data_IF_607946855891
#
_entry.id   IF_607946855891
#
_cell.length_a   1.000
_cell.length_b   1.000
_cell.length_c   1.000
_cell.angle_alpha   90.00
_cell.angle_beta   90.00
_cell.angle_gamma   90.00
#
_symmetry.space_group_name_H-M   'P 1'
#
loop_
_entity.id
_entity.type
_entity.pdbx_description
1 polymer ?
#
# COMPACT_ATOMS: atom_id res chain seq x y z
N UNK A 1 -23.91 -9.58 -3.49
CA UNK A 1 -23.37 -8.57 -4.09
C UNK A 1 -23.47 -7.24 -3.50
N UNK A 2 -22.82 -6.05 -3.06
CA UNK A 2 -23.58 -4.50 -3.01
C UNK A 2 -23.64 -3.86 -3.77
N UNK A 3 -24.97 -2.76 -4.35
CA UNK A 3 -24.58 -2.28 -5.16
C UNK A 3 -23.48 -0.71 -4.71
N UNK A 4 -23.47 0.03 -5.22
CA UNK A 4 -22.49 1.26 -4.93
C UNK A 4 -22.94 2.18 -6.28
N UNK A 5 -24.04 3.35 -5.48
CA UNK A 5 -24.15 4.84 -5.77
C UNK A 5 -23.46 5.81 -5.83
N UNK A 6 -22.75 6.35 -7.17
CA UNK A 6 -22.65 7.90 -6.12
C UNK A 6 -23.72 9.08 -6.68
N UNK A 7 -23.96 9.95 -5.35
CA UNK A 7 -24.74 10.68 -5.32
C UNK A 7 -24.12 12.15 -4.90
N UNK A 8 -23.97 13.28 -6.33
CA UNK A 8 -23.50 14.40 -5.77
C UNK A 8 -24.64 15.80 -5.30
N UNK A 9 -24.21 15.85 -3.78
CA UNK A 9 -25.06 17.08 -3.46
C UNK A 9 -24.64 18.07 -3.19
N UNK A 10 -24.96 19.28 -3.56
CA UNK A 10 -24.89 20.81 -3.37
C UNK A 10 -25.26 21.37 -2.46
N UNK A 11 -24.70 21.69 -1.39
CA UNK A 11 -25.09 22.38 -0.14
C UNK A 11 -24.92 24.23 -0.50
N UNK A 12 -25.96 24.79 -0.28
CA UNK A 12 -25.99 26.03 -0.22
C UNK A 12 -26.45 26.70 1.44
N UNK A 13 -25.19 26.75 1.77
CA UNK A 13 -25.51 28.03 3.04
C UNK A 13 -25.64 29.26 2.63
N UNK A 14 -26.35 29.88 2.79
CA UNK A 14 -26.53 31.56 2.78
C UNK A 14 -26.71 32.46 4.29
N UNK A 15 -26.14 33.23 4.38
CA UNK A 15 -26.47 34.01 5.31
C UNK A 15 -26.22 35.14 4.77
N UNK A 16 -26.79 36.24 5.82
CA UNK A 16 -27.37 37.21 5.39
C UNK A 16 -25.49 38.10 4.92
N UNK A 17 -24.53 37.88 5.51
CA UNK A 17 -23.64 38.14 5.05
C UNK A 17 -22.45 37.69 4.51
N UNK A 18 -22.79 36.04 4.28
CA UNK A 18 -22.18 35.43 3.07
C UNK A 18 -22.44 34.37 2.67
N UNK A 19 -22.28 33.79 1.43
CA UNK A 19 -22.88 33.09 1.00
C UNK A 19 -21.63 31.81 0.31
N UNK A 20 -21.68 30.90 1.38
CA UNK A 20 -20.61 29.49 0.46
C UNK A 20 -21.70 28.17 0.04
N UNK A 21 -20.73 27.95 -0.78
CA UNK A 21 -21.00 26.92 -1.53
C UNK A 21 -20.02 25.67 -0.74
N UNK A 22 -20.70 24.63 -0.42
CA UNK A 22 -20.01 23.40 -0.14
C UNK A 22 -20.48 22.39 -1.12
N UNK A 23 -19.78 21.62 -1.47
CA UNK A 23 -20.31 20.10 -2.22
C UNK A 23 -19.34 19.03 -1.70
N UNK A 24 -20.40 17.98 -1.33
CA UNK A 24 -20.26 16.99 -0.69
C UNK A 24 -21.05 15.75 -1.64
N UNK A 25 -19.45 14.79 -1.71
CA UNK A 25 -19.85 13.56 -2.66
C UNK A 25 -20.39 12.35 -1.22
N UNK A 26 -21.24 12.15 -1.95
CA UNK A 26 -21.91 10.94 -1.01
C UNK A 26 -21.51 9.43 -1.56
N UNK A 27 -21.31 8.50 -1.21
CA UNK A 27 -21.45 6.95 -1.21
C UNK A 27 -22.51 6.26 -0.65
N UNK A 28 -23.22 5.53 -1.88
CA UNK A 28 -24.63 5.04 -1.25
C UNK A 28 -24.55 3.86 -1.22
N UNK A 29 -24.36 2.92 -0.23
CA UNK A 29 -23.91 1.11 -0.47
C UNK A 29 -25.47 0.42 -0.14
N UNK A 30 -25.84 -0.09 -1.27
CA UNK A 30 -27.23 -0.73 -0.90
C UNK A 30 -26.70 -2.56 -0.90
N UNK A 31 -27.30 -3.56 -0.30
CA UNK A 31 -27.47 -4.77 -0.83
C UNK A 31 -28.43 -4.53 -1.91
N UNK A 32 -27.67 -6.13 -3.08
CA UNK A 32 -28.46 -5.68 -4.31
C UNK A 32 -29.53 -7.21 -3.97
N UNK A 33 -28.82 -8.32 -3.07
CA UNK A 33 -29.29 -9.76 -2.99
C UNK A 33 -30.12 -9.41 -1.61
N UNK A 34 -31.04 -10.35 -1.55
CA UNK A 34 -32.06 -11.11 -0.70
C UNK A 34 -31.56 -11.05 1.12
N UNK A 35 -30.27 -11.33 0.85
CA UNK A 35 -29.76 -11.87 1.90
C UNK A 35 -29.27 -10.42 2.59
N UNK A 36 -29.40 -10.69 4.18
CA UNK A 36 -29.61 -9.94 5.04
C UNK A 36 -27.79 -9.89 5.58
N UNK A 37 -27.46 -8.13 5.38
CA UNK A 37 -26.05 -8.22 5.46
C UNK A 37 -26.15 -7.20 6.92
N UNK A 38 -24.97 -7.53 7.81
CA UNK A 38 -24.68 -6.51 8.97
C UNK A 38 -24.27 -5.33 8.31
N UNK A 39 -24.31 -4.06 9.24
CA UNK A 39 -23.64 -3.11 9.42
C UNK A 39 -22.03 -2.51 8.95
N UNK A 40 -21.64 -4.03 9.46
CA UNK A 40 -19.87 -3.91 9.63
C UNK A 40 -19.67 -4.30 8.33
N UNK A 41 -20.18 -5.29 7.62
CA UNK A 41 -19.85 -5.60 5.82
C UNK A 41 -20.27 -4.36 5.15
N UNK A 42 -21.06 -3.06 5.29
CA UNK A 42 -21.29 -2.37 4.68
C UNK A 42 -19.74 -0.79 4.88
N UNK A 43 -19.81 -1.41 6.11
CA UNK A 43 -18.33 -0.07 7.06
C UNK A 43 -17.39 -0.62 6.24
N UNK A 44 -17.20 -2.03 6.31
CA UNK A 44 -15.53 -2.76 5.99
C UNK A 44 -15.72 -2.04 4.54
N UNK A 45 -17.03 -2.47 3.07
CA UNK A 45 -16.69 -2.10 1.64
C UNK A 45 -16.50 -0.42 2.03
N UNK A 46 -17.17 0.37 3.00
CA UNK A 46 -17.15 2.00 2.54
C UNK A 46 -15.66 2.33 2.82
N UNK A 47 -14.92 1.73 3.88
CA UNK A 47 -13.55 1.59 4.42
C UNK A 47 -12.09 1.35 3.14
N UNK A 48 -12.99 0.04 2.47
CA UNK A 48 -12.15 -0.53 1.56
C UNK A 48 -12.16 0.73 0.14
N UNK A 49 -13.32 1.09 -0.18
CA UNK A 49 -13.61 2.29 -1.05
C UNK A 49 -12.78 3.96 -1.04
N UNK A 50 -13.18 4.16 0.47
CA UNK A 50 -11.80 4.83 0.65
C UNK A 50 -10.57 4.97 0.71
N UNK A 51 -10.08 3.95 1.14
CA UNK A 51 -8.57 3.74 0.74
C UNK A 51 -8.24 3.43 -0.47
N UNK A 52 -8.54 3.13 -1.98
CA UNK A 52 -9.21 2.96 -2.99
C UNK A 52 -9.09 4.89 -3.32
N UNK A 53 -9.82 5.62 -3.03
CA UNK A 53 -9.51 6.87 -3.52
C UNK A 53 -8.57 7.53 -2.85
N UNK A 54 -7.96 7.32 -1.47
CA UNK A 54 -7.19 7.40 -0.76
C UNK A 54 -5.53 7.53 -2.18
N UNK A 55 -5.60 6.20 -2.78
CA UNK A 55 -4.42 5.79 -3.36
C UNK A 55 -4.56 6.74 -4.85
N UNK A 56 -5.71 6.57 -5.46
CA UNK A 56 -5.98 7.23 -6.38
C UNK A 56 -5.37 8.69 -6.32
N UNK A 57 -5.92 9.46 -5.43
CA UNK A 57 -5.96 10.57 -5.04
C UNK A 57 -4.49 11.39 -4.42
N UNK A 58 -4.20 10.34 -3.65
CA UNK A 58 -2.67 10.56 -3.28
C UNK A 58 -3.08 11.32 -1.77
N UNK A 59 -4.46 11.70 -1.38
CA UNK A 59 -4.83 12.38 -0.54
C UNK A 59 -5.56 11.50 0.49
N UNK A 60 -5.36 12.63 2.36
CA UNK A 60 -5.71 11.93 3.20
C UNK A 60 -7.37 12.44 3.34
N UNK A 61 -8.21 10.62 2.99
CA UNK A 61 -9.68 11.01 3.47
C UNK A 61 -9.95 10.65 4.46
N UNK A 62 -11.34 11.36 5.16
CA UNK A 62 -11.72 11.05 6.85
C UNK A 62 -13.45 10.77 6.19
N UNK A 63 -14.06 9.81 6.81
CA UNK A 63 -15.97 9.96 6.70
C UNK A 63 -15.93 10.98 7.71
N UNK A 64 -17.44 12.05 7.65
CA UNK A 64 -17.43 13.32 8.07
C UNK A 64 -18.69 12.84 8.67
N UNK A 65 -19.42 11.66 7.67
CA UNK A 65 -20.83 11.39 8.39
C UNK A 65 -20.93 9.98 7.63
N UNK A 66 -21.35 9.33 8.36
CA UNK A 66 -21.87 7.78 8.11
C UNK A 66 -22.97 7.86 8.50
N UNK A 67 -24.31 7.37 7.58
CA UNK A 67 -25.64 7.32 7.80
C UNK A 67 -26.38 5.97 7.38
N UNK A 68 -26.99 5.17 8.16
CA UNK A 68 -27.83 3.93 7.75
C UNK A 68 -28.97 4.25 7.88
N UNK A 69 -29.61 3.55 7.08
CA UNK A 69 -31.09 3.09 6.76
C UNK A 69 -31.19 1.29 7.12
N UNK A 70 -32.03 1.17 7.70
CA UNK A 70 -32.85 -0.12 8.04
C UNK A 70 -34.07 -0.31 7.02
N UNK A 71 -34.85 -1.04 6.43
CA UNK A 71 -35.97 -1.07 5.87
C UNK A 71 -36.42 -2.64 6.44
N UNK A 72 -37.53 -2.27 7.11
CA UNK A 72 -38.13 -3.96 7.23
C UNK A 72 -39.25 -3.98 6.07
N UNK A 73 -39.02 -3.52 4.85
CA UNK A 73 -40.43 -3.66 4.47
C UNK A 73 -40.19 -5.67 4.16
N UNK A 74 -39.29 -6.55 4.84
CA UNK A 74 -39.61 -7.61 4.50
C UNK A 74 -40.02 -8.47 6.00
N UNK A 75 -40.73 -8.31 6.92
CA UNK A 75 -41.26 -9.10 7.81
C UNK A 75 -42.65 -8.75 7.80
N UNK A 76 -43.14 -9.72 7.08
CA UNK A 76 -44.70 -9.97 6.93
C UNK A 76 -45.96 -8.74 7.03
N UNK A 77 -45.68 -8.05 5.71
CA UNK A 77 -47.18 -7.20 5.78
C UNK A 77 -47.48 -6.07 6.92
N UNK A 78 -46.61 -5.60 7.33
CA UNK A 78 -46.76 -4.62 8.31
C UNK A 78 -45.61 -3.43 7.87
N UNK A 79 -45.83 -2.40 7.79
CA UNK A 79 -44.89 -1.17 7.67
C UNK A 79 -44.25 -1.32 8.80
N UNK A 80 -43.20 -1.07 9.02
CA UNK A 80 -42.62 -1.18 9.78
C UNK A 80 -42.02 0.43 9.30
N UNK A 81 -41.61 1.11 10.53
CA UNK A 81 -40.65 2.60 10.00
C UNK A 81 -39.81 2.51 9.50
N UNK A 82 -39.19 2.55 8.96
CA UNK A 82 -37.82 2.84 8.30
C UNK A 82 -36.73 2.95 9.66
N UNK A 83 -35.97 2.86 9.96
CA UNK A 83 -35.07 2.64 10.90
C UNK A 83 -33.43 3.91 10.17
N UNK A 84 -33.44 5.17 10.61
CA UNK A 84 -32.57 5.63 10.29
C UNK A 84 -31.45 6.14 11.50
N UNK A 85 -30.31 5.35 11.48
CA UNK A 85 -28.76 5.43 12.24
C UNK A 85 -27.64 6.53 11.58
N UNK A 86 -27.30 6.94 12.82
CA UNK A 86 -25.86 7.72 12.32
C UNK A 86 -25.03 6.52 13.30
N UNK A 87 -23.73 6.39 12.44
CA UNK A 87 -22.84 5.79 12.90
C UNK A 87 -21.74 6.90 13.16
N UNK A 88 -21.31 7.05 14.63
CA UNK A 88 -20.06 8.13 14.82
C UNK A 88 -18.55 7.29 15.11
N UNK A 89 -17.86 7.80 13.70
CA UNK A 89 -16.93 7.32 14.22
C UNK A 89 -15.66 8.05 14.69
N UNK A 90 -14.99 7.66 15.85
CA UNK A 90 -14.45 8.82 16.15
C UNK A 90 -12.95 8.84 15.59
N UNK A 91 -12.85 9.99 14.72
CA UNK A 91 -11.60 10.11 14.26
C UNK A 91 -10.89 11.02 15.00
N UNK A 92 -9.99 10.64 15.71
CA UNK A 92 -8.71 11.45 16.47
C UNK A 92 -8.17 12.91 15.02
N UNK A 93 -8.66 12.78 14.55
CA UNK A 93 -8.35 13.66 13.30
C UNK A 93 -8.95 14.09 12.35
N UNK A 94 -8.98 15.72 12.34
CA UNK A 94 -9.41 16.65 11.85
C UNK A 94 -8.77 16.39 10.18
N UNK A 95 -9.66 15.96 9.15
CA UNK A 95 -9.37 16.57 7.97
C UNK A 95 -8.17 17.87 7.63
N UNK A 96 -6.99 17.83 7.35
CA UNK A 96 -6.32 18.68 7.30
C UNK A 96 -7.03 19.60 5.75
N UNK A 97 -7.19 20.96 5.79
CA UNK A 97 -7.49 21.70 4.58
C UNK A 97 -7.17 21.55 3.43
N UNK A 98 -7.71 20.90 2.45
CA UNK A 98 -7.32 20.47 1.08
C UNK A 98 -6.66 22.05 0.80
N UNK A 99 -5.21 21.76 0.23
CA UNK A 99 -4.68 22.72 -0.07
C UNK A 99 -4.73 22.58 -1.62
N UNK A 100 -4.99 23.03 -2.74
CA UNK A 100 -5.24 22.71 -4.39
C UNK A 100 -4.22 21.61 -4.77
N UNK A 101 -4.62 20.50 -4.07
CA UNK A 101 -3.71 19.11 -4.48
C UNK A 101 -4.53 18.96 -5.81
N UNK A 102 -3.58 19.02 -7.27
CA UNK A 102 -3.41 18.62 -8.35
C UNK A 102 -4.23 17.41 -8.50
N UNK A 103 -6.08 16.71 -8.14
CA UNK A 103 -5.85 15.35 -8.29
C UNK A 103 -5.43 14.78 -9.19
N UNK A 104 -4.64 13.46 -9.34
CA UNK A 104 -3.84 12.85 -9.93
C UNK A 104 -5.02 11.74 -11.04
N UNK A 105 -6.14 11.56 -10.83
CA UNK A 105 -7.05 10.92 -11.47
C UNK A 105 -8.14 11.80 -11.41
N UNK A 106 -9.05 12.17 -12.29
CA UNK A 106 -10.72 12.93 -12.26
C UNK A 106 -11.62 11.17 -12.58
N UNK A 107 -12.77 10.87 -11.63
CA UNK A 107 -13.27 9.73 -12.00
C UNK A 107 -13.80 9.52 -13.56
N UNK A 108 -14.29 10.79 -13.77
CA UNK A 108 -14.04 11.32 -15.19
C UNK A 108 -13.41 10.52 -16.17
N UNK A 109 -12.10 10.30 -16.00
CA UNK A 109 -10.79 9.57 -16.96
C UNK A 109 -11.00 7.89 -16.82
N UNK A 110 -11.35 7.57 -15.07
CA UNK A 110 -11.98 5.67 -15.19
C UNK A 110 -13.63 5.83 -15.87
N UNK A 111 -13.87 6.32 -16.06
CA UNK A 111 -15.66 6.31 -16.47
C UNK A 111 -15.91 5.03 -16.87
N UNK A 112 -15.63 4.79 -17.92
CA UNK A 112 -15.33 3.61 -19.35
C UNK A 112 -15.06 2.48 -18.44
N UNK A 113 -14.35 2.34 -17.42
CA UNK A 113 -13.83 1.21 -17.31
C UNK A 113 -14.18 0.74 -15.17
N UNK A 114 -14.34 2.08 -14.33
CA UNK A 114 -14.95 1.89 -13.35
C UNK A 114 -15.03 0.83 -12.46
N UNK A 115 -16.13 0.63 -13.41
CA UNK A 115 -16.49 -0.74 -12.63
C UNK A 115 -15.52 -2.68 -12.49
N UNK A 116 -14.42 -2.54 -13.99
CA UNK A 116 -13.71 -3.35 -13.72
C UNK A 116 -12.57 -3.28 -12.81
N UNK A 117 -11.72 -1.72 -12.39
CA UNK A 117 -10.92 -1.41 -11.85
C UNK A 117 -11.73 -1.65 -10.23
N UNK A 118 -12.36 -1.10 -9.64
CA UNK A 118 -13.35 -1.18 -8.56
C UNK A 118 -13.18 -2.84 -8.45
N UNK A 119 -14.04 -3.90 -9.16
CA UNK A 119 -14.11 -5.29 -8.94
C UNK A 119 -12.39 -5.59 -8.54
N UNK A 120 -11.79 -4.96 -9.37
CA UNK A 120 -10.47 -5.54 -9.68
C UNK A 120 -9.64 -5.13 -8.09
N UNK A 121 -10.03 -4.35 -7.43
CA UNK A 121 -9.79 -3.21 -6.00
C UNK A 121 -10.00 -4.62 -4.95
N UNK A 122 -11.31 -4.85 -4.82
CA UNK A 122 -11.92 -5.32 -3.69
C UNK A 122 -11.43 -6.41 -3.72
N UNK A 123 -11.25 -7.76 -4.97
CA UNK A 123 -10.58 -8.74 -4.98
C UNK A 123 -9.55 -9.18 -4.47
N UNK A 124 -8.55 -8.12 -5.05
CA UNK A 124 -6.87 -7.61 -4.47
C UNK A 124 -6.81 -7.24 -3.18
N UNK A 125 -8.31 -6.55 -2.65
CA UNK A 125 -7.88 -5.52 -1.17
C UNK A 125 -7.26 -6.59 0.02
N UNK A 126 -7.31 -7.87 0.19
CA UNK A 126 -7.11 -8.81 1.17
C UNK A 126 -5.51 -8.67 1.27
N UNK A 127 -5.08 -9.24 -0.50
CA UNK A 127 -3.73 -9.12 -0.87
C UNK A 127 -2.99 -7.70 -0.55
N UNK A 128 -3.42 -6.51 -0.79
CA UNK A 128 -3.20 -5.23 -0.40
C UNK A 128 -3.34 -4.35 1.02
N UNK A 129 -4.00 -5.41 2.07
CA UNK A 129 -4.45 -4.79 2.72
C UNK A 129 -3.19 -3.89 3.64
N UNK A 130 -2.16 -5.02 3.98
CA UNK A 130 -1.01 -4.32 4.71
C UNK A 130 -0.32 -3.12 3.55
N UNK A 131 -0.20 -3.16 2.82
CA UNK A 131 0.78 -1.72 1.89
C UNK A 131 -0.49 -0.60 2.17
N UNK A 132 -1.98 -1.21 1.45
CA UNK A 132 -2.75 0.36 1.28
C UNK A 132 -2.86 0.61 2.99
N UNK A 133 -2.86 -0.05 4.16
CA UNK A 133 -2.88 0.33 5.20
C UNK A 133 -1.78 1.54 5.42
N UNK A 134 -0.66 0.98 5.70
CA UNK A 134 0.60 1.65 5.95
C UNK A 134 0.51 2.74 4.58
N UNK A 135 0.40 3.12 3.75
CA UNK A 135 0.23 4.07 2.54
C UNK A 135 -1.12 5.12 2.93
N UNK A 136 -1.92 4.76 3.56
CA UNK A 136 -3.07 5.27 4.18
C UNK A 136 -2.25 6.36 5.62
N UNK A 137 -1.54 5.32 6.44
CA UNK A 137 -1.13 5.97 7.13
C UNK A 137 -0.16 7.01 7.28
N UNK A 138 0.74 6.98 6.13
CA UNK A 138 1.67 7.87 5.82
C UNK A 138 0.68 8.58 5.15
N UNK A 139 0.36 8.71 4.44
CA UNK A 139 -1.09 9.84 4.00
C UNK A 139 -1.70 10.97 5.22
N UNK A 140 -2.46 9.92 6.38
CA UNK A 140 -2.16 11.22 7.42
C UNK A 140 -1.61 11.64 7.79
N UNK A 141 -0.01 11.50 7.89
CA UNK A 141 1.03 12.31 8.58
C UNK A 141 1.14 12.02 9.92
N UNK A 142 0.86 11.14 10.60
CA UNK A 142 0.90 11.27 11.75
C UNK A 142 2.34 10.87 12.51
N UNK A 143 2.84 10.09 11.72
CA UNK A 143 4.52 9.84 12.14
C UNK A 143 5.42 10.58 11.76
N UNK A 144 7.04 10.58 12.97
CA UNK A 144 7.57 11.12 11.80
C UNK A 144 8.27 10.76 10.87
N UNK A 145 8.78 11.84 10.16
CA UNK A 145 9.33 11.54 8.69
C UNK A 145 10.39 10.59 8.30
N UNK A 146 11.08 9.81 9.41
CA UNK A 146 11.70 8.88 9.86
C UNK A 146 10.74 7.94 9.70
N UNK A 147 10.04 7.72 10.47
CA UNK A 147 9.22 6.68 10.34
C UNK A 147 7.96 6.38 9.10
N UNK A 148 7.99 7.47 8.54
CA UNK A 148 7.17 7.75 7.36
C UNK A 148 7.96 6.98 5.95
N UNK A 149 9.35 7.38 6.16
CA UNK A 149 10.55 6.59 4.89
C UNK A 149 10.37 5.47 5.16
N UNK A 150 10.57 4.90 6.56
CA UNK A 150 10.91 3.45 6.69
C UNK A 150 9.89 2.63 6.28
N UNK A 151 8.33 3.03 6.69
CA UNK A 151 6.99 2.72 6.17
C UNK A 151 7.04 2.45 4.66
N UNK A 152 7.49 3.44 3.88
CA UNK A 152 7.28 3.21 2.61
C UNK A 152 8.41 2.65 2.24
N UNK A 153 9.77 2.64 2.44
CA UNK A 153 11.03 1.31 1.97
C UNK A 153 10.23 -0.08 2.04
N UNK A 154 9.53 -0.95 3.49
CA UNK A 154 9.13 -1.27 4.05
C UNK A 154 7.74 -1.93 2.77
N UNK A 155 6.77 -1.18 2.32
CA UNK A 155 5.66 -1.11 1.80
C UNK A 155 6.59 -2.10 0.17
N UNK A 156 7.27 -1.41 -0.18
CA UNK A 156 7.98 -2.03 -1.48
C UNK A 156 8.56 -3.00 -1.16
N UNK A 157 9.10 -3.27 -0.18
CA UNK A 157 9.69 -4.99 0.45
C UNK A 157 8.91 -5.81 0.15
N UNK A 158 7.68 -5.72 1.32
CA UNK A 158 6.19 -6.29 0.93
C UNK A 158 5.67 -6.47 -0.31
N UNK A 159 5.48 -5.77 -1.05
CA UNK A 159 4.91 -5.41 -2.17
C UNK A 159 5.84 -6.78 -3.14
N UNK A 160 7.21 -6.52 -3.33
CA UNK A 160 8.23 -7.16 -3.68
C UNK A 160 7.90 -8.95 -3.50
N UNK A 161 7.63 -8.75 -2.11
CA UNK A 161 7.47 -10.34 -1.68
C UNK A 161 6.21 -10.78 -2.36
N UNK A 162 5.24 -10.20 -1.99
CA UNK A 162 3.74 -10.82 -2.28
C UNK A 162 3.41 -11.01 -3.72
N UNK A 163 3.98 -9.86 -4.79
CA UNK A 163 3.41 -9.73 -6.07
C UNK A 163 4.88 -9.75 -7.12
N UNK A 164 5.90 -9.94 -6.80
CA UNK A 164 7.04 -10.41 -7.77
C UNK A 164 7.54 -11.38 -7.62
N UNK A 165 7.42 -12.04 -7.84
CA UNK A 165 7.97 -13.65 -7.71
C UNK A 165 9.37 -13.45 -8.62
N UNK A 166 9.87 -12.45 -8.07
CA UNK A 166 11.13 -12.59 -8.59
C UNK A 166 12.13 -14.51 -8.33
N UNK A 167 12.03 -14.78 -9.15
CA UNK A 167 12.96 -16.37 -9.10
C UNK A 167 14.55 -16.14 -8.56
N UNK A 168 14.58 -16.39 -7.42
CA UNK A 168 15.78 -16.62 -7.06
C UNK A 168 15.98 -18.07 -7.62
N UNK A 169 17.65 -18.34 -7.61
CA UNK A 169 18.32 -19.37 -7.94
C UNK A 169 17.73 -20.18 -6.71
N UNK A 170 16.84 -21.03 -6.12
CA UNK A 170 17.12 -22.03 -5.49
C UNK A 170 17.99 -23.01 -5.43
N UNK A 171 18.79 -23.19 -6.32
CA UNK A 171 19.82 -24.37 -6.33
C UNK A 171 21.05 -23.55 -6.44
N UNK A 172 22.40 -24.59 -5.76
CA UNK A 172 23.68 -24.29 -5.63
C UNK A 172 24.24 -24.48 -7.32
N UNK A 173 25.26 -23.59 -7.44
CA UNK A 173 25.65 -24.10 -8.89
C UNK A 173 26.18 -25.17 -8.56
N UNK A 174 26.67 -26.03 -9.93
CA UNK A 174 27.06 -27.43 -9.70
C UNK A 174 28.40 -27.43 -9.49
N UNK A 175 29.57 -26.13 -8.77
CA UNK A 175 30.89 -26.29 -8.45
C UNK A 175 30.15 -25.94 -6.53
N UNK A 176 29.07 -25.30 -6.06
CA UNK A 176 28.79 -24.82 -5.21
C UNK A 176 28.63 -26.65 -4.51
N UNK A 177 27.30 -27.22 -5.30
CA UNK A 177 26.90 -28.57 -5.09
C UNK A 177 28.03 -29.54 -4.63
N UNK A 178 29.28 -29.24 -6.02
CA UNK A 178 30.21 -30.24 -5.74
C UNK A 178 31.41 -30.04 -4.42
N UNK A 179 31.30 -29.09 -3.93
CA UNK A 179 31.68 -28.87 -2.84
C UNK A 179 31.29 -28.79 -1.65
N UNK A 180 29.83 -28.56 -1.52
CA UNK A 180 29.06 -28.78 -0.76
C UNK A 180 29.03 -30.74 -0.52
N UNK A 181 29.19 -31.16 -1.41
CA UNK A 181 29.10 -32.46 -1.31
C UNK A 181 30.38 -33.43 -0.21
N UNK A 182 31.86 -32.66 -1.22
CA UNK A 182 32.94 -32.88 -0.75
C UNK A 182 32.79 -32.65 0.96
N UNK A 183 32.09 -32.05 1.34
CA UNK A 183 32.18 -31.43 2.79
C UNK A 183 31.34 -32.11 3.72
N UNK A 184 30.36 -32.49 3.14
CA UNK A 184 29.73 -33.21 3.73
C UNK A 184 30.46 -35.01 3.63
N UNK A 185 30.67 -35.58 2.71
CA UNK A 185 31.75 -36.74 2.85
C UNK A 185 32.75 -36.25 4.33
N UNK A 186 33.52 -35.31 3.84
CA UNK A 186 34.99 -34.93 4.84
C UNK A 186 34.30 -34.85 6.45
N UNK A 187 32.79 -34.53 6.53
CA UNK A 187 32.37 -34.44 8.35
C UNK A 187 31.56 -35.93 8.21
N UNK A 188 31.75 -36.61 7.54
CA UNK A 188 31.14 -38.22 7.51
C UNK A 188 32.49 -38.92 7.95
N UNK A 189 33.55 -38.71 7.54
CA UNK A 189 34.33 -39.54 7.47
C UNK A 189 35.49 -39.28 8.86
N UNK A 190 35.91 -38.08 8.58
CA UNK A 190 36.52 -37.27 9.79
C UNK A 190 36.23 -36.67 11.11
N UNK A 191 34.69 -36.63 11.69
CA UNK A 191 34.00 -35.86 12.62
C UNK A 191 33.36 -36.96 13.20
N UNK A 192 33.34 -37.02 14.84
CA UNK A 192 32.68 -37.84 15.95
C UNK A 192 31.21 -37.59 15.42
N UNK A 193 30.39 -39.08 16.08
CA UNK A 193 29.24 -38.63 15.46
C UNK A 193 28.28 -38.54 15.68
N UNK A 194 28.08 -38.18 16.92
CA UNK A 194 27.72 -37.26 18.15
C UNK A 194 27.74 -35.66 17.33
N UNK A 195 28.55 -35.45 16.82
CA UNK A 195 28.70 -34.31 16.04
C UNK A 195 28.14 -33.83 14.61
N UNK A 196 28.57 -35.00 13.95
CA UNK A 196 28.03 -34.89 12.39
C UNK A 196 26.74 -34.25 12.23
N UNK A 197 25.48 -34.73 12.95
CA UNK A 197 24.13 -33.48 12.42
C UNK A 197 24.47 -32.32 12.87
N UNK A 198 25.29 -31.75 13.98
CA UNK A 198 25.41 -30.48 13.92
C UNK A 198 25.68 -29.75 13.12
N UNK A 199 27.19 -30.48 12.31
CA UNK A 199 27.75 -30.41 11.16
C UNK A 199 26.76 -29.60 9.99
N UNK A 200 26.61 -31.18 9.54
CA UNK A 200 25.51 -31.54 8.60
C UNK A 200 24.35 -30.29 8.57
N UNK A 201 23.66 -29.52 10.21
CA UNK A 201 22.39 -28.79 9.89
C UNK A 201 23.14 -27.81 9.41
N UNK A 202 24.33 -26.99 9.70
CA UNK A 202 25.02 -26.05 9.75
C UNK A 202 25.52 -25.68 8.07
N UNK A 203 25.26 -26.52 7.48
CA UNK A 203 25.50 -27.37 6.02
C UNK A 203 24.71 -26.97 4.50
N UNK A 204 23.56 -26.96 5.24
CA UNK A 204 21.84 -26.88 5.03
C UNK A 204 21.97 -26.06 3.95
N UNK A 205 22.10 -25.91 3.03
CA UNK A 205 21.82 -25.14 1.72
C UNK A 205 20.57 -24.39 2.53
N UNK A 206 20.61 -23.19 2.88
CA UNK A 206 19.05 -22.30 2.64
C UNK A 206 19.10 -21.29 1.69
N UNK A 207 18.43 -21.51 1.05
CA UNK A 207 18.45 -20.18 -0.56
C UNK A 207 18.50 -19.06 -0.03
N UNK A 208 19.18 -18.09 -0.04
CA UNK A 208 19.57 -17.15 0.18
C UNK A 208 18.19 -16.34 -0.54
N UNK A 209 17.74 -15.36 0.73
CA UNK A 209 15.92 -14.55 0.03
C UNK A 209 16.57 -13.57 -0.32
N UNK A 210 16.44 -13.01 -1.21
CA UNK A 210 16.84 -11.80 -1.81
C UNK A 210 17.24 -10.64 -0.79
N UNK A 211 18.16 -9.79 -0.52
CA UNK A 211 18.40 -8.54 0.15
C UNK A 211 17.44 -7.72 0.00
N UNK A 212 17.58 -7.03 0.53
CA UNK A 212 16.27 -5.50 0.69
C UNK A 212 16.88 -4.76 -0.93
N UNK A 213 18.02 -4.41 -1.19
CA UNK A 213 18.92 -3.83 -2.47
C UNK A 213 18.56 -4.25 -3.63
N UNK A 214 18.61 -5.77 -3.63
CA UNK A 214 18.09 -6.75 -4.67
C UNK A 214 17.17 -6.82 -5.00
N UNK A 215 16.14 -6.50 -3.87
CA UNK A 215 14.49 -6.21 -4.38
C UNK A 215 14.34 -4.73 -4.46
N UNK A 216 14.66 -3.78 -3.86
CA UNK A 216 14.81 -2.39 -4.69
C UNK A 216 14.78 -2.50 -6.11
N UNK A 217 16.20 -2.85 -6.44
CA UNK A 217 16.68 -2.92 -7.51
C UNK A 217 16.01 -3.38 -9.09
N UNK A 218 15.26 -4.67 -8.11
CA UNK A 218 14.39 -5.54 -9.40
C UNK A 218 12.95 -5.01 -9.69
N UNK A 219 12.35 -4.32 -8.46
CA UNK A 219 11.58 -3.23 -8.62
C UNK A 219 11.59 -2.15 -9.41
N UNK A 220 12.46 -1.60 -9.21
CA UNK A 220 12.88 0.39 -10.37
C UNK A 220 13.11 -0.42 -11.32
N UNK A 221 13.76 -1.51 -11.50
CA UNK A 221 14.32 -1.82 -12.91
C UNK A 221 13.11 -2.52 -14.18
N UNK A 222 11.89 -2.63 -13.07
CA UNK A 222 10.84 -3.60 -14.15
C UNK A 222 9.67 -2.19 -13.91
N UNK A 223 9.84 -0.76 -13.92
CA UNK A 223 9.31 0.18 -13.81
C UNK A 223 9.39 0.30 -15.89
N UNK A 224 7.96 0.52 -16.23
CA UNK A 224 8.66 1.11 -17.55
C UNK A 224 9.48 2.18 -18.32
N UNK A 225 10.14 2.25 -19.12
CA UNK A 225 11.11 3.45 -19.20
C UNK A 225 10.94 5.29 -19.32
N UNK A 226 9.37 5.42 -19.48
CA UNK A 226 8.60 6.28 -19.33
C UNK A 226 8.40 6.79 -17.98
N UNK A 227 8.01 5.99 -17.21
CA UNK A 227 8.09 6.02 -15.71
C UNK A 227 9.16 6.08 -15.01
N UNK A 228 10.06 5.55 -15.47
CA UNK A 228 11.58 5.41 -14.76
C UNK A 228 11.53 6.65 -15.02
N UNK A 229 11.55 7.30 -16.00
CA UNK A 229 12.61 8.38 -16.15
C UNK A 229 11.50 9.58 -15.45
N UNK A 230 10.48 9.87 -15.59
CA UNK A 230 9.56 10.92 -14.85
C UNK A 230 9.72 10.46 -13.30
N UNK A 231 9.66 9.17 -12.21
CA UNK A 231 10.07 9.02 -11.37
C UNK A 231 11.20 9.09 -10.55
N UNK A 232 12.22 8.80 -11.43
CA UNK A 232 13.45 8.93 -11.15
C UNK A 232 14.06 10.16 -11.42
N UNK A 233 13.93 10.89 -12.32
CA UNK A 233 14.20 11.87 -13.19
C UNK A 233 15.77 11.75 -13.42
N UNK A 234 16.80 12.74 -12.49
CA UNK A 234 18.04 12.17 -12.75
C UNK A 234 18.68 11.67 -11.61
N UNK A 235 18.33 10.95 -10.60
CA UNK A 235 18.23 10.06 -9.68
C UNK A 235 19.75 8.58 -9.53
N UNK A 236 20.34 8.99 -9.30
CA UNK A 236 21.04 7.61 -9.36
C UNK A 236 20.74 6.79 -8.96
N UNK A 237 20.04 5.75 -9.64
CA UNK A 237 19.08 4.67 -8.86
C UNK A 237 19.73 3.49 -7.64
N UNK A 238 21.16 3.51 -8.13
CA UNK A 238 22.26 2.41 -7.56
C UNK A 238 22.14 3.19 -6.21
N UNK A 239 22.74 4.66 -5.93
CA UNK A 239 22.89 5.53 -5.22
C UNK A 239 21.43 5.53 -4.12
N UNK A 240 20.46 5.47 -5.03
CA UNK A 240 19.55 5.38 -3.53
C UNK A 240 18.66 4.31 -3.33
N UNK A 241 19.36 2.87 -3.79
CA UNK A 241 18.67 1.97 -3.18
C UNK A 241 20.09 1.79 -2.23
N UNK A 242 21.62 2.14 -2.37
CA UNK A 242 22.59 2.29 -1.50
C UNK A 242 21.31 2.92 -0.03
N UNK A 243 21.31 4.26 -0.32
CA UNK A 243 20.62 5.04 0.57
C UNK A 243 19.88 4.65 1.26
N UNK A 244 18.68 4.37 0.74
CA UNK A 244 17.66 3.45 1.17
C UNK A 244 18.00 2.14 1.84
N UNK A 245 18.69 1.23 1.67
CA UNK A 245 19.28 0.20 2.20
C UNK A 245 20.01 0.76 3.66
N UNK A 246 20.86 1.44 3.79
CA UNK A 246 21.24 1.46 4.82
C UNK A 246 20.62 2.75 5.94
N UNK A 247 19.98 3.42 5.29
CA UNK A 247 18.34 4.00 6.22
C UNK A 247 17.57 3.54 6.92
N UNK A 248 17.03 2.57 5.93
CA UNK A 248 16.17 1.08 6.62
C UNK A 248 16.97 0.27 7.82
N UNK A 249 18.58 -0.22 7.24
CA UNK A 249 19.10 -1.36 8.13
C UNK A 249 19.37 -0.35 10.15
N UNK A 250 19.73 1.01 9.53
CA UNK A 250 20.00 2.05 10.71
C UNK A 250 19.17 2.14 11.74
N UNK A 251 17.67 2.55 11.16
CA UNK A 251 16.80 2.72 12.03
C UNK A 251 16.03 1.61 12.52
N UNK A 252 16.57 0.40 11.65
CA UNK A 252 15.13 -0.80 12.02
C UNK A 252 16.59 -1.57 13.30
N UNK A 253 18.07 -1.09 13.07
CA UNK A 253 18.67 -2.33 14.03
C UNK A 253 19.39 -1.36 15.21
N UNK A 254 19.00 -0.44 14.99
CA UNK A 254 20.13 1.07 16.10
C UNK A 254 21.50 0.74 16.06
N UNK A 255 22.11 -0.18 15.12
CA UNK A 255 23.61 0.45 15.25
C UNK A 255 24.46 1.83 15.11
N UNK A 256 25.60 1.60 15.21
CA UNK A 256 26.38 2.93 15.17
C UNK A 256 25.87 3.54 14.04
N UNK A 257 25.60 5.01 13.31
CA UNK A 257 26.15 5.53 12.30
C UNK A 257 26.82 5.23 11.60
N UNK A 258 28.38 5.28 12.09
CA UNK A 258 29.45 5.56 11.27
C UNK A 258 29.75 3.47 10.21
N UNK A 259 28.74 2.69 10.68
CA UNK A 259 28.05 1.67 9.22
C UNK A 259 26.95 1.82 8.63
N UNK A 260 26.72 2.66 8.27
CA UNK A 260 26.11 3.51 7.67
C UNK A 260 26.28 4.66 7.20
N UNK A 261 27.13 5.16 5.86
CA UNK A 261 27.75 6.60 5.79
C UNK A 261 27.20 7.05 4.12
N UNK A 262 26.08 6.36 3.90
CA UNK A 262 25.18 7.24 2.66
C UNK A 262 23.82 7.04 3.01
N UNK A 263 23.40 6.71 4.57
CA UNK A 263 21.91 6.74 5.12
C UNK A 263 21.37 8.13 5.00
N UNK A 264 20.36 8.17 4.71
CA UNK A 264 19.37 9.64 4.58
C UNK A 264 19.29 10.37 6.23
N UNK A 265 20.15 11.31 6.01
CA UNK A 265 20.01 12.53 7.46
C UNK A 265 19.29 13.58 7.14
N UNK A 266 18.70 13.94 6.26
CA UNK A 266 18.83 15.42 6.05
C UNK A 266 16.96 15.05 5.78
N UNK A 267 16.60 16.33 6.11
CA UNK A 267 14.83 17.05 6.33
C UNK A 267 14.67 16.34 4.88
N UNK A 268 15.08 17.43 4.31
CA UNK A 268 14.53 17.45 2.77
C UNK A 268 14.35 16.13 1.99
N UNK A 269 16.09 15.94 1.77
CA UNK A 269 15.88 14.51 1.27
C UNK A 269 15.16 13.27 1.46
N UNK A 270 15.15 13.38 2.85
CA UNK A 270 13.76 12.14 3.59
C UNK A 270 12.65 11.77 2.86
N UNK A 271 11.74 13.57 2.76
CA UNK A 271 10.92 14.11 2.40
C UNK A 271 10.50 13.71 0.85
N UNK A 272 11.34 14.13 -0.20
CA UNK A 272 11.33 14.11 -1.33
C UNK A 272 11.75 12.61 -1.85
N UNK A 273 12.77 11.59 -0.63
CA UNK A 273 13.06 10.01 -1.24
C UNK A 273 10.95 9.51 -0.87
N UNK A 274 10.54 9.58 0.34
CA UNK A 274 9.30 9.59 0.76
C UNK A 274 8.12 9.39 -0.46
N UNK A 275 8.60 10.60 -0.88
CA UNK A 275 7.69 11.01 -1.93
C UNK A 275 7.82 10.19 -3.26
N UNK A 276 8.82 10.06 -3.50
CA UNK A 276 9.03 9.50 -4.65
C UNK A 276 9.29 7.46 -4.45
N UNK A 277 8.98 7.00 -3.26
CA UNK A 277 9.10 5.88 -2.89
C UNK A 277 7.36 5.21 -3.00
N UNK A 278 6.62 6.64 -2.47
CA UNK A 278 4.61 6.14 -3.04
C UNK A 278 4.73 6.70 -4.17
N UNK A 279 5.02 7.26 -4.83
CA UNK A 279 4.47 7.17 -6.32
C UNK A 279 5.37 5.67 -6.92
N UNK A 280 6.57 5.07 -6.52
CA UNK A 280 6.80 3.74 -7.00
C UNK A 280 5.90 2.78 -6.90
N UNK A 281 5.37 2.91 -5.68
CA UNK A 281 4.34 1.86 -4.91
C UNK A 281 2.72 2.12 -5.67
N UNK A 282 2.76 3.61 -5.85
CA UNK A 282 1.12 3.87 -7.17
C UNK A 282 1.13 3.09 -8.12
N UNK A 283 2.24 3.62 -8.75
CA UNK A 283 2.41 2.69 -9.89
C UNK A 283 2.44 1.28 -9.98
N UNK A 284 2.76 0.32 -9.28
CA UNK A 284 2.69 -0.94 -8.95
C UNK A 284 1.25 -0.98 -8.57
N UNK A 285 0.25 -0.57 -7.98
CA UNK A 285 -0.64 -0.40 -7.39
C UNK A 285 -2.22 -0.63 -8.32
N UNK A 286 -1.42 0.72 -9.28
CA UNK A 286 -1.92 0.67 -10.83
C UNK A 286 -2.49 0.03 -11.50
N UNK A 287 -0.83 -0.76 -11.99
CA UNK A 287 -0.82 -2.45 -12.57
C UNK A 287 -1.35 -3.58 -11.97
N UNK A 288 -1.35 -3.43 -10.52
CA UNK A 288 -2.59 -4.81 -10.16
C UNK A 288 -4.04 -4.28 -10.44
N UNK A 289 -4.09 -3.27 -10.65
CA UNK A 289 -5.96 -2.56 -10.97
C UNK A 289 -5.84 -2.69 -12.55
N UNK A 290 -4.92 -2.86 -13.63
CA UNK A 290 -5.10 -2.71 -14.74
C UNK A 290 -4.94 -1.54 -15.39
N UNK A 291 -5.10 -0.27 -14.37
CA UNK A 291 -5.05 0.62 -14.43
C UNK A 291 -3.74 1.40 -14.86
N UNK A 292 -3.52 2.36 -16.05
CA UNK A 292 -2.30 3.09 -17.24
C UNK A 292 -2.08 4.21 -15.90
N UNK A 293 -0.92 3.99 -15.40
CA UNK A 293 -0.03 5.48 -14.70
C UNK A 293 -0.27 6.26 -15.03
N UNK A 294 0.05 6.94 -14.72
CA UNK A 294 0.39 8.65 -15.29
C UNK A 294 1.25 9.59 -14.17
N UNK A 295 2.50 9.44 -14.57
CA UNK A 295 3.39 10.45 -13.38
C UNK A 295 2.51 11.84 -13.68
N UNK A 296 2.65 12.47 -12.84
CA UNK A 296 2.69 14.12 -12.81
C UNK A 296 3.25 14.73 -12.07
N UNK A 297 4.73 15.69 -13.23
CA UNK A 297 5.72 16.39 -12.64
C UNK A 297 4.51 17.31 -11.55
N UNK A 298 5.26 17.43 -10.69
CA UNK A 298 4.72 18.44 -8.97
C UNK A 298 5.48 19.72 -9.42
#
# INVERSE_FOLDING_TARGET
>A
SLGMNFEDMAILHSSFTNTSFTSAYFIKLTSVDSNTRCFDEFYQASRKFKEFIEILSNTPLSFTNIEFLVDYKMLEDKHLPIIKGKYFVQHARKSKKWKNYQQDISLRKLEDNFEHILNHWFDKSEELEFIVRQFSKNLHGDLYLEDQLIDAIRNLEVYSRNFKNFKIPQCLSDDEEKARKSLIDFINTNILEDLRKKFRDRLKFKAKKPTLAKRLKNLFDSIDEINQTKIFSNNDRELLITKLTQTRNYYTHGDSKDKYPKMITDVHEMYETKLLLQEVLRYYIYQELDMKYRYKNF
#
